data_IF_717511027537
#
_entry.id   IF_717511027537
#
_cell.length_a   1.000
_cell.length_b   1.000
_cell.length_c   1.000
_cell.angle_alpha   90.00
_cell.angle_beta   90.00
_cell.angle_gamma   90.00
#
_symmetry.space_group_name_H-M   'P 1'
#
loop_
_entity.id
_entity.type
_entity.pdbx_description
1 polymer ?
#
# COMPACT_ATOMS: atom_id res chain seq x y z
N UNK A 1 -11.75 -20.92 -14.06
CA UNK A 1 -10.54 -20.10 -13.30
C UNK A 1 -10.09 -19.00 -13.76
N UNK A 2 -9.03 -19.32 -14.81
CA UNK A 2 -8.27 -17.77 -15.47
C UNK A 2 -8.96 -16.63 -15.92
N UNK A 3 -10.47 -16.53 -16.27
CA UNK A 3 -11.12 -15.73 -16.60
C UNK A 3 -11.62 -15.01 -15.13
N UNK A 4 -11.98 -15.75 -14.21
CA UNK A 4 -12.14 -14.92 -13.05
C UNK A 4 -10.91 -14.30 -12.08
N UNK A 5 -9.80 -14.95 -12.12
CA UNK A 5 -8.90 -14.61 -11.56
C UNK A 5 -8.39 -13.02 -12.28
N UNK A 6 -8.29 -13.15 -13.84
CA UNK A 6 -7.76 -12.16 -14.66
C UNK A 6 -9.66 -11.16 -13.74
N UNK A 7 -10.58 -11.43 -13.87
CA UNK A 7 -11.40 -10.15 -12.98
C UNK A 7 -11.71 -9.65 -12.28
N UNK A 8 -11.11 -10.24 -11.14
CA UNK A 8 -10.45 -10.74 -9.68
C UNK A 8 -9.23 -9.23 -9.80
N UNK A 9 -8.34 -9.58 -10.75
CA UNK A 9 -7.13 -8.61 -10.46
C UNK A 9 -7.74 -7.02 -11.15
N UNK A 10 -8.10 -7.20 -12.05
CA UNK A 10 -8.84 -6.22 -12.91
C UNK A 10 -10.04 -4.99 -11.51
N UNK A 11 -10.44 -6.27 -11.24
CA UNK A 11 -11.60 -5.36 -9.81
C UNK A 11 -10.49 -4.60 -9.00
N UNK A 12 -9.54 -5.27 -8.36
CA UNK A 12 -8.29 -4.41 -7.74
C UNK A 12 -8.20 -3.50 -8.00
N UNK A 13 -7.41 -3.45 -9.74
CA UNK A 13 -6.85 -2.20 -10.29
C UNK A 13 -7.96 -0.65 -10.42
N UNK A 14 -9.01 -1.42 -10.28
CA UNK A 14 -10.36 -0.35 -10.29
C UNK A 14 -10.85 0.14 -8.89
N UNK A 15 -10.88 -0.95 -8.19
CA UNK A 15 -10.66 -0.05 -6.70
C UNK A 15 -9.39 0.66 -6.03
N UNK A 16 -8.49 0.51 -6.54
CA UNK A 16 -6.73 1.41 -6.50
C UNK A 16 -7.08 2.51 -7.28
N UNK A 17 -7.78 2.42 -8.51
CA UNK A 17 -7.72 4.02 -9.34
C UNK A 17 -8.85 4.90 -8.51
N UNK A 18 -10.36 4.02 -8.01
CA UNK A 18 -11.19 4.84 -7.64
C UNK A 18 -10.62 5.18 -6.38
N UNK A 19 -10.15 4.32 -5.75
CA UNK A 19 -10.08 4.86 -4.03
C UNK A 19 -8.85 5.77 -3.92
N UNK A 20 -7.93 6.34 -5.00
CA UNK A 20 -6.54 6.82 -5.14
C UNK A 20 -7.32 8.20 -6.19
N UNK A 21 -8.80 8.85 -6.57
CA UNK A 21 -9.22 9.48 -7.36
C UNK A 21 -8.37 11.08 -6.89
N UNK A 22 -9.13 10.72 -5.39
CA UNK A 22 -8.62 12.16 -4.48
C UNK A 22 -7.33 12.81 -4.74
N UNK A 23 -6.05 11.52 -5.02
CA UNK A 23 -4.69 12.13 -5.04
C UNK A 23 -4.24 12.65 -6.47
N UNK A 24 -5.07 12.10 -7.54
CA UNK A 24 -4.97 12.99 -8.64
C UNK A 24 -5.35 14.20 -9.28
N UNK A 25 -6.80 14.78 -8.43
CA UNK A 25 -6.92 15.60 -8.31
C UNK A 25 -6.29 16.80 -7.49
N UNK A 26 -5.74 16.62 -6.53
CA UNK A 26 -5.25 17.49 -5.47
C UNK A 26 -3.55 16.58 -5.02
N UNK A 27 -2.74 16.74 -5.66
CA UNK A 27 -1.35 16.15 -6.22
C UNK A 27 -0.65 16.34 -4.42
N UNK A 28 -0.90 17.64 -3.58
CA UNK A 28 -0.13 17.00 -2.10
C UNK A 28 -0.57 15.83 -1.66
N UNK A 29 -1.54 15.17 -1.87
CA UNK A 29 -1.86 13.81 -1.67
C UNK A 29 -1.39 12.83 -1.95
N UNK A 30 -0.41 12.70 -2.70
CA UNK A 30 0.76 11.70 -3.13
C UNK A 30 1.51 11.57 -1.94
N UNK A 31 1.62 12.97 -1.15
CA UNK A 31 3.02 12.38 0.01
C UNK A 31 2.44 10.81 0.86
N UNK A 32 1.13 10.94 1.03
CA UNK A 32 0.61 10.06 1.97
C UNK A 32 0.73 8.91 1.15
N UNK A 33 1.62 7.50 2.03
CA UNK A 33 1.69 5.97 1.87
C UNK A 33 0.86 5.23 0.81
N UNK A 34 -0.72 5.52 1.88
CA UNK A 34 -1.86 4.66 0.96
C UNK A 34 -2.15 5.22 -0.47
N UNK A 35 -1.78 6.48 -0.72
CA UNK A 35 -2.05 6.70 -2.23
C UNK A 35 -1.06 6.12 -2.75
N UNK A 36 0.36 6.07 -2.89
CA UNK A 36 1.47 5.99 -3.73
C UNK A 36 1.43 4.15 -4.01
N UNK A 37 0.86 3.63 -2.53
CA UNK A 37 1.06 1.95 -2.89
C UNK A 37 -0.22 1.55 -3.55
N UNK A 38 -1.56 2.05 -2.75
CA UNK A 38 -2.79 1.74 -3.85
C UNK A 38 -2.76 1.75 -5.01
N UNK A 39 -1.98 3.37 -5.87
CA UNK A 39 -1.95 3.63 -6.98
C UNK A 39 -0.85 1.94 -7.62
N UNK A 40 0.06 2.05 -7.07
CA UNK A 40 1.03 0.89 -7.80
C UNK A 40 0.43 -0.33 -7.37
N UNK A 41 -0.28 -1.07 -6.39
CA UNK A 41 -1.12 -1.98 -6.40
C UNK A 41 -1.87 -1.90 -7.52
N UNK A 42 -2.70 -0.66 -8.18
CA UNK A 42 -3.84 -0.81 -9.13
C UNK A 42 -2.85 -1.11 -10.00
N UNK A 43 -1.80 -0.77 -10.70
CA UNK A 43 -0.87 -0.68 -12.33
C UNK A 43 -0.62 -2.15 -12.34
N UNK A 44 -0.21 -2.63 -10.63
CA UNK A 44 0.31 -4.06 -10.94
C UNK A 44 -0.42 -4.98 -11.25
N UNK A 45 -1.88 -4.86 -10.91
CA UNK A 45 -3.09 -5.66 -10.45
C UNK A 45 -3.72 -5.68 -12.24
N UNK A 46 -3.62 -4.05 -12.61
CA UNK A 46 -4.23 -3.92 -14.49
C UNK A 46 -3.22 -4.69 -15.08
N UNK A 47 -2.12 -4.90 -14.86
CA UNK A 47 -1.20 -5.90 -15.47
C UNK A 47 -1.32 -7.18 -15.10
N UNK A 48 -1.27 -7.51 -14.12
CA UNK A 48 -1.80 -9.03 -13.88
C UNK A 48 -2.68 -9.74 -14.84
N UNK A 49 -4.37 -8.75 -14.62
CA UNK A 49 -5.26 -8.93 -14.86
C UNK A 49 -4.87 -9.42 -16.02
N UNK A 50 -4.95 -8.07 -16.60
CA UNK A 50 -4.50 -8.39 -18.61
C UNK A 50 -4.17 -9.29 -18.86
N UNK A 51 -2.53 -9.75 -18.13
CA UNK A 51 -1.51 -10.67 -18.83
C UNK A 51 -2.44 -11.84 -18.19
N UNK A 52 -3.25 -12.50 -17.87
CA UNK A 52 -3.84 -13.37 -17.23
C UNK A 52 -5.02 -13.92 -18.18
N UNK A 53 -5.71 -12.47 -18.50
CA UNK A 53 -6.76 -12.95 -20.03
C UNK A 53 -6.04 -13.18 -20.62
N UNK A 54 -5.27 -12.51 -21.79
CA UNK A 54 -4.61 -12.03 -22.81
C UNK A 54 -3.52 -13.02 -22.96
N UNK A 55 -3.41 -14.07 -21.89
CA UNK A 55 -2.20 -15.18 -21.88
C UNK A 55 -0.76 -14.38 -22.06
N UNK A 56 -0.33 -13.12 -21.31
CA UNK A 56 0.72 -12.36 -21.37
C UNK A 56 1.50 -12.37 -20.22
N UNK A 57 3.03 -12.15 -20.43
CA UNK A 57 3.50 -11.84 -18.96
C UNK A 57 3.29 -11.34 -18.31
N UNK A 58 3.20 -12.27 -17.08
CA UNK A 58 2.82 -12.04 -15.79
C UNK A 58 4.01 -10.77 -15.14
N UNK A 59 3.53 -9.75 -13.82
CA UNK A 59 4.18 -8.88 -13.29
C UNK A 59 5.29 -10.27 -12.58
N UNK A 60 6.36 -9.93 -12.36
CA UNK A 60 7.85 -10.59 -11.69
C UNK A 60 6.88 -10.76 -10.15
N UNK A 61 7.89 -11.92 -9.50
CA UNK A 61 7.25 -12.62 -8.39
C UNK A 61 7.51 -11.19 -7.29
N UNK A 62 8.79 -10.99 -7.73
CA UNK A 62 9.36 -9.94 -6.39
C UNK A 62 7.98 -8.63 -6.47
N UNK A 63 7.38 -8.01 -7.46
CA UNK A 63 6.71 -6.97 -7.96
C UNK A 63 5.37 -7.48 -7.02
N UNK A 64 4.55 -8.35 -7.74
CA UNK A 64 3.47 -8.88 -6.45
C UNK A 64 3.73 -9.18 -4.73
N UNK A 65 5.06 -9.89 -4.88
CA UNK A 65 5.36 -9.55 -3.13
C UNK A 65 5.41 -8.19 -2.71
N UNK A 66 5.72 -7.12 -3.19
CA UNK A 66 6.08 -5.61 -2.45
C UNK A 66 4.51 -5.06 -3.02
N UNK A 67 3.65 -5.14 -3.61
CA UNK A 67 2.53 -4.67 -3.47
C UNK A 67 1.57 -5.23 -2.53
N UNK A 68 1.47 -6.35 -2.44
CA UNK A 68 0.87 -7.16 -1.40
C UNK A 68 1.18 -7.00 0.07
N UNK A 69 2.75 -6.65 0.46
CA UNK A 69 3.34 -6.16 1.16
C UNK A 69 2.53 -5.07 1.79
N UNK A 70 3.06 -3.72 1.01
CA UNK A 70 2.27 -2.50 1.06
C UNK A 70 0.87 -2.57 1.56
N UNK A 71 0.30 -3.43 0.68
CA UNK A 71 -1.42 -3.10 0.86
C UNK A 71 -2.07 -3.93 2.33
N UNK A 72 -1.27 -5.05 2.83
CA UNK A 72 -1.47 -5.81 4.32
C UNK A 72 -0.74 -4.22 4.97
N UNK A 73 0.12 -3.93 5.10
CA UNK A 73 0.46 -2.54 5.82
C UNK A 73 -0.50 -1.71 6.12
N UNK A 74 -0.58 -1.28 4.50
CA UNK A 74 -1.53 -0.25 4.57
C UNK A 74 -2.92 -0.11 5.42
N UNK A 75 -3.26 -1.61 5.04
CA UNK A 75 -4.74 -2.22 5.99
C UNK A 75 -4.05 -1.90 7.79
N UNK A 76 -2.75 -2.57 8.22
CA UNK A 76 -2.55 -2.74 9.49
C UNK A 76 -2.44 -1.27 10.13
N UNK A 77 -1.33 -0.46 9.49
CA UNK A 77 -1.71 0.90 9.84
C UNK A 77 -2.97 1.51 9.90
N UNK A 78 -3.70 1.45 8.85
CA UNK A 78 -4.90 1.95 9.26
C UNK A 78 -6.06 1.41 10.34
N UNK A 79 -5.83 0.63 10.51
CA UNK A 79 -6.33 -0.12 10.90
C UNK A 79 -5.96 0.45 12.89
N UNK A 80 -4.92 0.12 12.99
CA UNK A 80 -4.70 0.05 14.42
C UNK A 80 -4.19 1.94 14.84
N UNK A 81 -3.61 2.43 13.62
CA UNK A 81 -3.19 4.17 13.60
C UNK A 81 -4.01 4.86 13.53
N UNK A 82 -4.62 5.09 12.46
CA UNK A 82 -5.52 6.06 12.28
C UNK A 82 -7.08 5.98 12.55
N UNK A 83 -7.84 7.12 13.14
CA UNK A 83 -8.97 7.65 13.25
C UNK A 83 -10.25 7.00 12.70
N UNK A 84 -11.30 6.59 12.93
CA UNK A 84 -12.09 6.30 12.22
C UNK A 84 -12.74 7.17 11.01
N UNK A 85 -12.74 6.86 9.60
CA UNK A 85 -12.97 7.25 8.50
C UNK A 85 -14.64 8.19 8.72
N UNK A 86 -14.53 9.66 8.37
CA UNK A 86 -15.78 10.21 8.32
C UNK A 86 -16.10 11.10 7.00
N UNK A 87 -17.41 9.95 6.90
CA UNK A 87 -18.19 10.18 5.82
C UNK A 87 -18.23 11.83 5.14
N UNK A 88 -18.29 12.67 6.45
CA UNK A 88 -18.39 14.15 5.38
C UNK A 88 -17.20 14.81 5.08
N UNK A 89 -16.28 14.07 5.15
CA UNK A 89 -14.76 14.62 4.36
C UNK A 89 -13.77 13.43 3.63
N UNK A 90 -14.24 12.17 3.59
CA UNK A 90 -13.92 11.46 2.72
C UNK A 90 -15.04 11.20 1.28
N UNK A 91 -14.68 11.56 0.17
CA UNK A 91 -14.98 11.02 -1.09
C UNK A 91 -15.61 9.83 -0.86
N UNK A 92 -17.37 9.92 -1.35
CA UNK A 92 -17.81 8.10 -1.31
C UNK A 92 -18.06 8.35 -3.33
N UNK A 93 -17.77 6.79 -3.75
CA UNK A 93 -18.05 6.15 -4.93
C UNK A 93 -19.06 4.85 -4.78
N UNK A 94 -19.72 5.11 -5.48
CA UNK A 94 -20.91 4.00 -5.32
C UNK A 94 -21.27 3.79 -3.81
N UNK A 95 -21.43 4.95 -2.97
CA UNK A 95 -21.59 4.67 -1.56
C UNK A 95 -20.58 4.18 -0.91
N UNK A 96 -19.35 3.36 -1.37
CA UNK A 96 -18.52 3.41 -0.55
C UNK A 96 -17.12 4.42 -0.49
N UNK A 97 -16.88 4.13 0.59
CA UNK A 97 -15.64 5.44 1.00
C UNK A 97 -14.39 5.14 0.11
N UNK A 98 -13.44 5.94 -0.26
CA UNK A 98 -12.35 6.19 -0.98
C UNK A 98 -11.12 5.39 -0.06
N UNK A 99 -11.35 5.58 0.78
CA UNK A 99 -10.38 5.62 1.98
C UNK A 99 -10.85 3.59 2.37
N UNK A 100 -11.92 3.72 2.43
CA UNK A 100 -12.21 2.25 2.51
C UNK A 100 -11.99 0.74 1.66
N UNK A 101 -11.86 1.84 0.38
CA UNK A 101 -11.42 1.24 -0.67
C UNK A 101 -10.04 0.43 -0.75
N UNK A 102 -9.16 1.36 -0.54
CA UNK A 102 -7.89 1.07 0.49
C UNK A 102 -7.04 0.80 1.09
N UNK A 103 -7.91 1.06 2.26
CA UNK A 103 -7.49 0.28 3.50
C UNK A 103 -8.42 -0.96 4.42
N UNK A 104 -9.36 -0.91 3.31
CA UNK A 104 -10.11 -2.89 3.49
C UNK A 104 -10.10 -3.37 2.20
N UNK A 105 -10.90 -2.91 1.66
CA UNK A 105 -11.47 -3.94 0.32
C UNK A 105 -10.06 -4.30 -0.17
N UNK A 106 -9.19 -3.06 -1.13
CA UNK A 106 -7.90 -3.76 -1.56
C UNK A 106 -7.08 -4.34 -1.14
N UNK A 107 -6.62 -4.33 0.14
CA UNK A 107 -5.46 -5.43 0.44
C UNK A 107 -6.31 -6.54 1.37
N UNK A 108 -7.50 -7.02 1.70
CA UNK A 108 -8.14 -7.95 1.85
C UNK A 108 -8.17 -8.54 0.32
N UNK A 109 -8.24 -8.17 -1.10
CA UNK A 109 -8.33 -8.70 -1.98
C UNK A 109 -7.00 -9.42 -2.70
N UNK A 110 -6.45 -8.01 -2.22
CA UNK A 110 -4.80 -8.60 -2.49
C UNK A 110 -4.04 -9.79 -1.74
N UNK A 111 -4.44 -9.90 -0.48
CA UNK A 111 -4.01 -11.02 0.26
C UNK A 111 -5.05 -12.25 -0.49
N UNK A 112 -6.27 -12.21 -0.49
CA UNK A 112 -6.80 -13.01 -1.51
C UNK A 112 -6.60 -13.58 -2.44
N UNK A 113 -6.33 -12.53 -3.52
CA UNK A 113 -5.15 -12.64 -4.61
C UNK A 113 -3.50 -13.93 -4.85
N UNK A 114 -2.75 -12.96 -3.77
CA UNK A 114 -1.79 -13.71 -3.26
C UNK A 114 -1.82 -15.15 -2.89
N UNK A 115 -2.88 -15.43 -1.80
CA UNK A 115 -3.30 -16.94 -1.57
C UNK A 115 -3.60 -17.65 -2.16
N UNK A 116 -4.88 -17.36 -3.16
CA UNK A 116 -5.69 -18.13 -4.64
C UNK A 116 -4.96 -17.87 -5.71
N UNK A 117 -4.33 -16.53 -6.37
CA UNK A 117 -4.36 -17.32 -7.65
C UNK A 117 -2.90 -16.66 -8.39
N UNK A 118 -2.11 -16.56 -7.02
CA UNK A 118 -0.31 -16.51 -7.73
C UNK A 118 -0.08 -17.82 -7.23
N UNK A 119 0.75 -18.01 -8.29
CA UNK A 119 1.85 -19.55 -8.24
C UNK A 119 3.07 -18.89 -7.31
N UNK A 120 3.14 -20.00 -5.88
CA UNK A 120 4.35 -19.76 -4.92
C UNK A 120 5.39 -20.71 -4.95
N UNK A 121 6.45 -20.52 -3.86
CA UNK A 121 7.45 -20.65 -4.15
C UNK A 121 8.42 -19.67 -4.69
N UNK A 122 8.07 -18.50 -5.32
CA UNK A 122 9.07 -17.77 -6.10
C UNK A 122 9.81 -16.80 -5.20
N UNK A 123 9.72 -16.54 -4.32
CA UNK A 123 10.24 -15.15 -3.44
C UNK A 123 11.25 -15.93 -2.74
N UNK A 124 12.65 -14.85 -3.50
CA UNK A 124 13.60 -15.02 -2.82
C UNK A 124 14.21 -14.68 -1.53
N UNK A 125 14.67 -15.54 -0.64
CA UNK A 125 14.93 -14.85 0.86
C UNK A 125 15.48 -13.83 0.50
N UNK A 126 16.01 -12.82 -0.10
CA UNK A 126 16.36 -11.49 -0.22
C UNK A 126 15.39 -10.42 -0.63
N UNK A 127 13.86 -11.18 -1.01
CA UNK A 127 13.37 -10.27 -1.68
C UNK A 127 12.84 -9.47 -0.38
N UNK A 128 12.27 -10.39 0.79
CA UNK A 128 12.22 -9.90 2.50
C UNK A 128 12.42 -8.50 2.92
N UNK A 129 14.22 -8.24 2.65
CA UNK A 129 14.57 -7.26 2.80
C UNK A 129 14.23 -6.04 2.12
N UNK A 130 14.93 -6.33 0.55
CA UNK A 130 14.43 -5.42 -0.56
C UNK A 130 12.86 -4.45 -0.67
N UNK A 131 12.03 -5.28 -0.19
CA UNK A 131 11.26 -4.58 -0.06
C UNK A 131 10.77 -3.67 0.80
N UNK A 132 11.63 -3.39 1.73
CA UNK A 132 11.66 -2.77 3.15
C UNK A 132 12.29 -1.59 2.53
N UNK A 133 12.86 -1.68 1.63
CA UNK A 133 13.65 -0.16 1.02
C UNK A 133 12.83 1.23 0.30
N UNK A 134 11.80 0.68 0.18
CA UNK A 134 10.94 2.52 0.08
C UNK A 134 10.21 2.57 0.98
N UNK A 135 10.36 2.43 2.21
CA UNK A 135 9.98 2.51 3.57
C UNK A 135 10.94 4.10 3.99
N UNK A 136 12.05 3.75 4.21
CA UNK A 136 13.20 4.91 4.78
C UNK A 136 13.22 5.93 3.08
N UNK A 137 12.89 5.29 1.79
CA UNK A 137 12.89 6.43 0.96
C UNK A 137 11.77 7.29 1.10
N UNK A 138 10.84 6.92 1.53
CA UNK A 138 9.28 7.44 1.66
C UNK A 138 9.68 8.42 2.23
N UNK A 139 9.94 8.07 3.77
CA UNK A 139 10.58 8.52 4.89
C UNK A 139 11.07 10.13 4.99
N UNK A 140 12.34 9.47 4.36
CA UNK A 140 13.75 11.00 3.71
C UNK A 140 12.75 12.00 3.39
N UNK A 141 11.71 11.75 1.85
CA UNK A 141 11.22 12.26 1.15
C UNK A 141 9.95 13.22 1.87
N UNK A 142 9.50 12.60 2.99
CA UNK A 142 8.60 12.94 4.40
C UNK A 142 8.98 14.29 4.66
N UNK A 143 10.58 13.40 5.49
CA UNK A 143 11.64 14.68 5.85
C UNK A 143 11.74 15.81 5.29
N UNK A 144 11.94 15.78 4.46
CA UNK A 144 12.67 16.79 2.97
C UNK A 144 11.68 17.53 2.86
N UNK A 145 10.34 16.95 2.77
CA UNK A 145 9.41 17.84 2.34
C UNK A 145 8.54 18.71 3.69
N UNK A 146 8.83 18.39 4.47
CA UNK A 146 8.51 19.13 6.07
C UNK A 146 9.47 19.97 6.35
N UNK A 147 11.22 19.45 6.43
CA UNK A 147 12.05 20.70 6.24
C UNK A 147 11.85 22.09 5.33
N UNK A 148 11.28 21.49 4.36
CA UNK A 148 10.84 22.81 3.02
C UNK A 148 9.76 23.47 3.08
N UNK A 149 8.49 22.54 3.36
CA UNK A 149 7.28 23.44 3.32
C UNK A 149 6.98 24.99 4.39
N UNK A 150 7.67 25.29 5.50
CA UNK A 150 7.90 26.52 5.73
C UNK A 150 8.22 27.74 4.80
N UNK A 151 9.41 27.15 3.77
CA UNK A 151 9.88 28.05 2.87
C UNK A 151 9.02 28.15 1.70
N UNK A 152 9.30 26.61 0.72
CA UNK A 152 8.87 26.81 -0.46
C UNK A 152 7.86 25.86 -1.16
N UNK A 153 6.92 25.07 0.14
CA UNK A 153 5.94 24.23 -0.76
C UNK A 153 4.67 24.47 0.08
N UNK A 154 4.42 25.54 0.78
CA UNK A 154 3.17 26.20 1.02
C UNK A 154 2.59 25.20 2.02
N UNK A 155 1.29 25.03 2.58
CA UNK A 155 0.55 24.14 3.33
C UNK A 155 0.78 22.36 3.32
N UNK A 156 0.77 22.32 4.29
CA UNK A 156 0.73 20.36 4.52
C UNK A 156 -0.01 19.76 4.05
N UNK A 157 -0.12 18.11 3.51
CA UNK A 157 -0.97 17.72 3.28
C UNK A 157 -1.89 17.04 3.85
N UNK A 158 -2.02 17.86 5.40
CA UNK A 158 -2.56 17.05 6.74
C UNK A 158 -3.45 18.33 6.41
N UNK A 159 -4.44 18.27 7.54
CA UNK A 159 -5.20 19.34 7.71
C UNK A 159 -5.06 20.36 9.02
N UNK A 160 -5.34 21.70 8.66
CA UNK A 160 -4.27 22.71 9.32
C UNK A 160 -3.04 22.66 8.85
N UNK A 161 -2.49 22.32 7.80
CA UNK A 161 -1.77 22.72 6.44
C UNK A 161 -0.31 21.78 7.19
N UNK A 162 -0.63 21.03 8.16
CA UNK A 162 0.99 20.20 8.97
C UNK A 162 1.72 19.70 7.75
N UNK A 163 2.82 19.66 7.78
CA UNK A 163 3.87 19.23 6.73
C UNK A 163 3.67 17.64 6.43
N UNK A 164 3.62 17.20 7.88
CA UNK A 164 3.45 15.33 7.78
C UNK A 164 2.11 14.98 7.50
N UNK A 165 2.45 13.84 6.98
CA UNK A 165 1.16 12.94 6.22
C UNK A 165 0.58 12.67 7.61
N UNK A 166 1.33 12.03 8.63
CA UNK A 166 0.69 11.53 9.94
C UNK A 166 1.74 11.78 11.25
N UNK A 167 0.27 11.45 12.22
CA UNK A 167 0.50 12.12 13.35
C UNK A 167 1.51 11.55 14.11
N UNK A 168 1.76 10.07 13.89
CA UNK A 168 2.97 8.95 14.37
C UNK A 168 3.69 9.01 13.69
N UNK A 169 4.39 10.25 12.65
CA UNK A 169 5.41 10.44 12.53
C UNK A 169 5.74 12.43 12.41
N UNK A 170 5.02 12.99 13.06
CA UNK A 170 5.11 14.84 13.15
C UNK A 170 6.12 14.52 13.88
N UNK A 171 7.24 15.15 13.80
CA UNK A 171 8.23 15.24 14.61
C UNK A 171 8.22 16.77 15.43
N UNK A 172 7.31 17.62 14.87
CA UNK A 172 7.45 18.64 15.72
C UNK A 172 5.99 18.38 17.17
N UNK A 173 5.45 17.63 16.92
CA UNK A 173 4.47 17.15 17.76
C UNK A 173 5.34 15.86 18.78
N UNK A 174 5.81 15.33 18.45
CA UNK A 174 6.30 14.00 18.95
C UNK A 174 7.90 14.21 19.89
N UNK A 175 8.40 15.06 19.04
CA UNK A 175 10.10 14.71 19.35
C UNK A 175 10.73 13.94 18.99
N UNK A 176 12.41 14.31 18.86
CA UNK A 176 12.64 13.58 18.56
C UNK A 176 13.16 11.67 19.21
N UNK A 177 12.91 11.47 20.17
CA UNK A 177 12.80 10.77 21.05
C UNK A 177 11.85 10.02 20.65
N UNK A 178 10.54 10.12 20.95
CA UNK A 178 9.35 9.44 20.12
C UNK A 178 8.99 8.77 19.00
N UNK A 179 9.71 9.82 17.91
CA UNK A 179 10.09 9.89 16.94
C UNK A 179 10.89 8.65 16.15
N UNK A 180 11.80 8.59 17.09
CA UNK A 180 12.80 7.17 16.67
C UNK A 180 12.23 5.72 17.37
N UNK A 181 11.41 5.92 18.27
CA UNK A 181 10.89 4.49 18.69
C UNK A 181 9.77 4.12 17.61
N UNK A 182 8.48 5.24 17.01
CA UNK A 182 7.76 5.10 16.15
C UNK A 182 8.59 4.35 14.56
N UNK A 183 9.69 4.93 14.23
CA UNK A 183 10.31 4.82 13.38
C UNK A 183 11.04 3.41 13.62
N UNK A 184 11.23 2.84 14.43
CA UNK A 184 11.53 1.44 14.70
C UNK A 184 10.78 0.09 15.03
N UNK A 185 9.28 0.47 15.88
CA UNK A 185 8.47 0.19 15.88
C UNK A 185 7.99 -0.05 14.09
N UNK A 186 7.62 0.77 13.38
CA UNK A 186 7.13 0.58 12.20
C UNK A 186 8.31 -0.31 11.74
N UNK A 187 9.69 -0.34 11.26
CA UNK A 187 10.25 -0.66 10.60
C UNK A 187 10.72 -2.84 10.93
N UNK A 188 10.20 -2.70 12.54
CA UNK A 188 10.04 -4.15 12.80
C UNK A 188 8.88 -4.54 12.39
N UNK A 189 7.57 -3.88 12.53
CA UNK A 189 6.06 -4.15 11.83
C UNK A 189 6.20 -4.74 10.56
N UNK A 190 6.78 -3.98 9.75
CA UNK A 190 6.88 -3.93 8.26
C UNK A 190 7.84 -5.34 7.82
N UNK A 191 9.10 -5.30 8.65
CA UNK A 191 9.73 -6.65 8.81
C UNK A 191 8.95 -8.02 8.97
N UNK A 192 8.01 -7.76 10.07
CA UNK A 192 7.53 -8.81 10.38
C UNK A 192 6.41 -9.27 9.08
N UNK A 193 5.68 -8.76 8.83
CA UNK A 193 4.36 -8.70 7.83
C UNK A 193 5.46 -9.23 6.67
N UNK A 194 6.79 -8.69 6.11
CA UNK A 194 7.53 -9.21 4.79
C UNK A 194 7.82 -10.66 5.11
N UNK A 195 8.36 -11.11 6.55
CA UNK A 195 8.54 -12.37 6.86
C UNK A 195 7.30 -13.15 6.52
N UNK A 196 6.21 -12.71 7.23
CA UNK A 196 4.96 -13.63 7.00
C UNK A 196 4.51 -14.12 5.51
N UNK A 197 4.84 -12.75 4.73
CA UNK A 197 4.55 -13.19 3.11
C UNK A 197 5.66 -14.06 2.61
N UNK A 198 7.24 -13.92 3.02
CA UNK A 198 7.82 -15.00 2.65
C UNK A 198 7.67 -16.29 3.22
N UNK A 199 7.23 -16.16 4.25
CA UNK A 199 6.94 -17.93 5.17
C UNK A 199 5.99 -18.64 4.48
N UNK A 200 4.14 -17.72 4.00
CA UNK A 200 3.46 -18.53 3.31
C UNK A 200 4.10 -18.42 2.09
N UNK A 201 4.76 -18.27 1.61
CA UNK A 201 4.80 -18.24 -0.19
C UNK A 201 5.91 -19.31 -0.22
N UNK A 202 6.70 -19.90 0.88
CA UNK A 202 7.65 -21.05 0.82
C UNK A 202 6.80 -22.51 1.35
N UNK A 203 5.78 -22.11 1.89
CA UNK A 203 4.41 -23.70 2.55
C UNK A 203 3.62 -23.23 1.68
N UNK A 204 2.74 -22.84 0.77
CA UNK A 204 2.50 -22.88 -0.02
C UNK A 204 2.24 -23.97 -1.65
N UNK A 205 1.83 -24.65 -2.15
CA UNK A 205 1.87 -25.29 -3.04
C UNK A 205 2.70 -23.98 -4.36
N UNK A 206 3.65 -24.98 -5.71
CA UNK A 206 4.11 -23.90 -6.69
C UNK A 206 3.46 -23.14 -7.46
N UNK A 207 2.07 -24.29 -7.26
CA UNK A 207 1.12 -24.02 -8.57
C UNK A 207 -0.11 -23.35 -7.62
N UNK A 208 -1.28 -22.55 -8.45
CA UNK A 208 -2.28 -21.84 -7.99
C UNK A 208 -2.93 -22.64 -7.27
N UNK A 209 -3.48 -22.09 -6.23
CA UNK A 209 -4.87 -22.70 -5.25
C UNK A 209 -5.70 -22.90 -6.25
N UNK A 210 -6.00 -21.49 -6.84
CA UNK A 210 -7.18 -21.86 -7.88
C UNK A 210 -6.79 -21.03 -9.01
N UNK A 211 -6.91 -21.37 -10.47
CA UNK A 211 -6.36 -21.06 -11.61
C UNK A 211 -6.11 -22.16 -12.78
#
# INVERSE_FOLDING_TARGET
MRFFAGLWRLAIAALCFVGTYEAWQRPVLWVYFTFQTGAVLGFVMLWAGAATILKGIQPPAWLKGVVTLYAVVTAVVAFLLMPPDDPNYVPQILGIMTNTMLHRIAPIMAVADFLLFDPHRRFQWHYMFSWLIYVPVWFAFVMGRAWLAPTLLGSGPAAGGNPYPYAFIDLKALGWQQFGINCLELAGAFFAVSLVLFVIDRIEPAKPLLG
#
